data_IF_758718650640
#
_entry.id   IF_758718650640
#
_cell.length_a   1.000
_cell.length_b   1.000
_cell.length_c   1.000
_cell.angle_alpha   90.00
_cell.angle_beta   90.00
_cell.angle_gamma   90.00
#
_symmetry.space_group_name_H-M   'P 1'
#
loop_
_entity.id
_entity.type
_entity.pdbx_description
1 polymer ?
#
# COMPACT_ATOMS: atom_id res chain seq x y z
N UNK A 1 -9.31 -51.15 20.55
CA UNK A 1 -10.84 -51.22 20.14
C UNK A 1 -11.58 -49.50 21.29
N UNK A 2 -11.47 -48.51 20.63
CA UNK A 2 -11.80 -46.92 21.60
C UNK A 2 -13.23 -47.18 20.95
N UNK A 3 -13.70 -47.03 22.27
CA UNK A 3 -14.86 -46.86 23.03
C UNK A 3 -15.74 -45.87 22.03
N UNK A 4 -16.97 -46.46 21.90
CA UNK A 4 -18.23 -45.20 20.90
C UNK A 4 -18.36 -44.09 21.91
N UNK A 5 -17.92 -43.86 22.80
CA UNK A 5 -17.86 -42.14 23.90
C UNK A 5 -16.72 -41.66 23.59
N UNK A 6 -15.85 -41.84 22.99
CA UNK A 6 -14.51 -41.17 22.24
C UNK A 6 -15.02 -40.67 21.53
N UNK A 7 -15.32 -41.39 20.38
CA UNK A 7 -15.86 -40.68 19.31
C UNK A 7 -16.68 -39.34 18.85
N UNK A 8 -17.21 -39.42 19.76
CA UNK A 8 -18.90 -38.82 19.86
C UNK A 8 -18.23 -37.30 20.29
N UNK A 9 -16.99 -37.19 21.74
CA UNK A 9 -16.29 -36.15 22.42
C UNK A 9 -15.67 -35.53 21.12
N UNK A 10 -14.94 -36.33 20.65
CA UNK A 10 -14.21 -35.60 19.29
C UNK A 10 -14.70 -35.54 17.73
N UNK A 11 -15.96 -35.68 17.88
CA UNK A 11 -16.90 -35.04 16.65
C UNK A 11 -17.50 -33.71 17.38
N UNK A 12 -17.65 -33.81 18.74
CA UNK A 12 -18.49 -32.54 19.31
C UNK A 12 -17.40 -31.70 19.12
N UNK A 13 -15.75 -31.52 19.24
CA UNK A 13 -14.82 -30.86 19.69
C UNK A 13 -14.78 -30.06 18.43
N UNK A 14 -14.48 -31.17 17.14
CA UNK A 14 -14.43 -30.77 16.19
C UNK A 14 -15.24 -29.94 15.16
N UNK A 15 -16.87 -30.05 15.56
CA UNK A 15 -17.59 -28.93 15.11
C UNK A 15 -17.66 -28.07 15.85
N UNK A 16 -17.49 -27.55 17.01
CA UNK A 16 -17.37 -26.22 17.58
C UNK A 16 -15.89 -25.55 17.09
N UNK A 17 -14.97 -26.32 16.75
CA UNK A 17 -14.19 -25.84 16.57
C UNK A 17 -14.04 -25.29 14.98
N UNK A 18 -14.40 -25.98 14.20
CA UNK A 18 -14.94 -25.21 13.09
C UNK A 18 -15.88 -24.02 12.82
N UNK A 19 -17.13 -24.30 13.77
CA UNK A 19 -18.54 -22.80 14.09
C UNK A 19 -17.87 -21.36 14.61
N UNK A 20 -16.74 -21.83 15.39
CA UNK A 20 -15.23 -20.58 15.96
C UNK A 20 -15.16 -19.68 14.81
N UNK A 21 -14.42 -21.19 13.62
CA UNK A 21 -13.24 -20.23 12.81
C UNK A 21 -15.04 -19.80 11.41
N UNK A 22 -15.57 -20.05 11.12
CA UNK A 22 -16.54 -20.12 10.71
C UNK A 22 -17.39 -18.70 10.74
N UNK A 23 -17.57 -18.46 12.33
CA UNK A 23 -17.76 -17.17 12.55
C UNK A 23 -17.08 -15.95 12.61
N UNK A 24 -15.42 -16.44 13.10
CA UNK A 24 -14.48 -15.08 13.06
C UNK A 24 -14.07 -14.75 11.36
N UNK A 25 -14.07 -15.57 10.66
CA UNK A 25 -14.27 -15.30 9.33
C UNK A 25 -15.38 -14.68 8.49
N UNK A 26 -16.60 -14.95 8.89
CA UNK A 26 -17.49 -14.32 8.56
C UNK A 26 -17.74 -12.66 9.18
N UNK A 27 -17.68 -12.75 10.30
CA UNK A 27 -17.04 -10.92 11.17
C UNK A 27 -16.38 -10.52 10.28
N UNK A 28 -14.94 -11.18 10.34
CA UNK A 28 -13.33 -10.46 9.31
C UNK A 28 -14.21 -9.96 7.95
N UNK A 29 -15.74 -10.68 7.22
CA UNK A 29 -15.86 -10.35 5.98
C UNK A 29 -16.37 -9.27 6.19
N UNK A 30 -17.60 -8.96 6.96
CA UNK A 30 -18.32 -8.07 7.30
C UNK A 30 -17.80 -6.98 7.54
N UNK A 31 -17.04 -6.71 8.28
CA UNK A 31 -15.92 -5.73 9.21
C UNK A 31 -15.10 -5.03 7.79
N UNK A 32 -14.67 -6.17 7.30
CA UNK A 32 -13.82 -5.40 5.55
C UNK A 32 -14.67 -4.80 4.82
N UNK A 33 -16.07 -5.34 4.41
CA UNK A 33 -16.84 -4.68 4.12
C UNK A 33 -17.05 -3.52 4.37
N UNK A 34 -17.56 -2.92 5.25
CA UNK A 34 -17.65 -1.88 6.26
C UNK A 34 -16.51 -0.48 5.54
N UNK A 35 -15.79 -0.32 5.23
CA UNK A 35 -14.30 0.41 5.05
C UNK A 35 -14.78 0.87 3.38
N UNK A 36 -15.30 1.88 2.91
CA UNK A 36 -15.28 2.33 1.93
C UNK A 36 -14.17 2.47 0.89
N UNK A 37 -14.73 2.43 -0.41
CA UNK A 37 -13.03 2.17 -1.16
C UNK A 37 -12.49 3.13 -1.55
N UNK A 38 -13.29 3.87 -1.01
CA UNK A 38 -12.88 5.84 -0.73
C UNK A 38 -12.23 6.29 -0.16
N UNK A 39 -12.63 5.83 0.89
CA UNK A 39 -11.90 5.67 2.52
C UNK A 39 -9.88 6.08 2.64
N UNK A 40 -9.87 6.93 3.00
CA UNK A 40 -8.40 7.85 2.85
C UNK A 40 -7.29 6.47 3.66
N UNK A 41 -8.12 5.71 4.69
CA UNK A 41 -6.79 4.59 4.55
C UNK A 41 -7.13 3.15 3.79
N UNK A 42 -8.06 3.23 3.31
CA UNK A 42 -8.37 2.54 1.98
C UNK A 42 -7.53 2.63 0.76
N UNK A 43 -7.58 3.99 0.21
CA UNK A 43 -6.74 4.16 -0.73
C UNK A 43 -5.07 3.99 -0.19
N UNK A 44 -4.96 4.83 0.72
CA UNK A 44 -3.55 4.25 1.50
C UNK A 44 -2.86 2.92 0.94
N UNK A 45 -3.62 2.11 1.67
CA UNK A 45 -3.14 0.36 1.01
C UNK A 45 -3.60 0.10 -0.10
N UNK A 46 -4.08 0.53 -0.57
CA UNK A 46 -3.89 0.17 -2.65
C UNK A 46 -2.25 1.07 -3.12
N UNK A 47 -2.24 2.08 -2.27
CA UNK A 47 -1.20 2.68 -2.76
C UNK A 47 0.10 2.19 -2.70
N UNK A 48 0.21 1.37 -0.89
CA UNK A 48 1.49 0.30 -0.65
C UNK A 48 1.35 -0.44 -1.70
N UNK A 49 0.22 -0.88 -1.70
CA UNK A 49 0.59 -2.67 -2.59
C UNK A 49 1.32 -1.82 -4.16
N UNK A 50 0.83 -1.17 -4.40
CA UNK A 50 1.36 -0.52 -5.71
C UNK A 50 3.07 -0.31 -5.79
N UNK A 51 3.00 0.65 -4.87
CA UNK A 51 4.63 0.78 -4.20
C UNK A 51 5.36 -0.42 -4.64
N UNK A 52 4.56 -1.71 -3.42
CA UNK A 52 5.60 -3.19 -3.90
C UNK A 52 5.62 -3.45 -4.73
N UNK A 53 4.48 -3.43 -5.71
CA UNK A 53 4.55 -3.99 -7.03
C UNK A 53 6.16 -3.58 -7.75
N UNK A 54 5.99 -1.98 -8.11
CA UNK A 54 6.62 -1.34 -8.76
C UNK A 54 8.13 -1.48 -7.89
N UNK A 55 8.16 -1.38 -6.91
CA UNK A 55 9.51 -1.74 -6.08
C UNK A 55 10.29 -3.34 -6.27
N UNK A 56 9.76 -4.04 -7.01
CA UNK A 56 9.70 -5.14 -7.53
C UNK A 56 9.87 -5.45 -8.96
N UNK A 57 9.07 -4.59 -9.74
CA UNK A 57 9.53 -4.36 -11.04
C UNK A 57 10.92 -3.28 -11.66
N UNK A 58 11.25 -2.51 -10.73
CA UNK A 58 12.55 -1.83 -10.43
C UNK A 58 13.94 -2.80 -9.89
N UNK A 59 13.68 -3.62 -9.23
CA UNK A 59 14.83 -4.47 -8.59
C UNK A 59 15.00 -5.38 -9.84
N UNK A 60 14.11 -6.33 -10.51
CA UNK A 60 14.39 -6.99 -11.44
C UNK A 60 14.87 -6.35 -13.03
N UNK A 61 14.59 -5.26 -12.96
CA UNK A 61 15.13 -4.43 -14.18
C UNK A 61 16.70 -4.55 -13.69
N UNK A 62 16.80 -4.04 -12.23
CA UNK A 62 18.46 -3.79 -12.26
C UNK A 62 19.02 -5.21 -11.99
N UNK A 63 18.38 -6.71 -11.50
CA UNK A 63 19.39 -7.43 -11.81
C UNK A 63 19.50 -7.84 -13.20
N UNK A 64 18.66 -7.59 -14.24
CA UNK A 64 18.38 -8.11 -15.55
C UNK A 64 19.92 -6.72 -16.09
N UNK A 65 19.61 -5.32 -15.86
CA UNK A 65 20.74 -4.64 -16.57
C UNK A 65 22.07 -4.04 -15.52
N UNK A 66 21.94 -4.90 -14.45
CA UNK A 66 22.99 -4.09 -13.77
C UNK A 66 23.11 -2.93 -13.29
N UNK A 67 22.22 -2.18 -13.43
CA UNK A 67 21.72 -0.54 -13.00
C UNK A 67 20.36 -0.09 -13.15
N UNK A 68 19.90 0.56 -12.09
CA UNK A 68 18.87 0.93 -11.53
C UNK A 68 18.13 2.06 -13.16
N UNK A 69 16.66 1.74 -13.41
CA UNK A 69 16.31 2.33 -14.38
C UNK A 69 16.53 4.09 -14.25
N UNK A 70 16.09 4.88 -15.35
CA UNK A 70 16.13 6.37 -15.53
C UNK A 70 15.52 6.69 -14.06
N UNK A 71 15.18 8.45 -14.07
CA UNK A 71 14.36 8.60 -13.10
C UNK A 71 12.78 9.41 -13.21
N UNK A 72 12.28 9.08 -12.79
CA UNK A 72 10.74 9.84 -13.05
C UNK A 72 9.77 8.41 -13.79
N UNK A 73 8.94 8.90 -14.12
CA UNK A 73 7.98 7.67 -14.86
C UNK A 73 8.50 6.92 -16.62
N UNK A 74 9.23 7.51 -16.92
CA UNK A 74 9.85 6.57 -17.76
C UNK A 74 10.88 5.51 -18.01
N UNK A 75 11.51 5.81 -16.35
CA UNK A 75 11.83 4.68 -15.50
C UNK A 75 11.79 3.77 -14.77
N UNK A 76 10.40 4.21 -14.22
CA UNK A 76 9.31 3.26 -13.76
C UNK A 76 8.58 2.32 -15.21
N UNK A 77 8.37 2.86 -16.40
CA UNK A 77 7.73 2.38 -17.58
C UNK A 77 8.80 1.28 -18.26
N UNK A 78 9.80 1.50 -18.56
CA UNK A 78 11.21 0.63 -18.49
C UNK A 78 11.09 -0.56 -17.74
N UNK A 79 11.20 -0.03 -16.25
CA UNK A 79 10.76 -1.46 -15.30
C UNK A 79 9.72 -2.45 -15.27
N UNK A 80 8.27 -1.82 -15.24
CA UNK A 80 7.52 -2.25 -15.80
C UNK A 80 7.34 -3.25 -17.25
N UNK A 81 7.85 -2.46 -18.22
CA UNK A 81 7.61 -3.26 -19.25
C UNK A 81 8.25 -3.92 -19.39
N UNK A 82 9.55 -4.62 -18.72
CA UNK A 82 10.62 -5.13 -18.64
C UNK A 82 10.01 -6.33 -17.71
N UNK A 83 9.37 -6.02 -16.39
CA UNK A 83 8.90 -7.31 -16.00
C UNK A 83 7.87 -8.05 -16.63
N UNK A 84 6.62 -7.29 -17.50
CA UNK A 84 5.47 -7.86 -18.33
C UNK A 84 5.99 -8.07 -19.32
N UNK A 85 7.11 -8.87 -19.54
CA UNK A 85 7.55 -8.92 -21.13
C UNK A 85 7.03 -10.78 -21.33
N UNK A 86 6.93 -11.23 -20.02
CA UNK A 86 6.61 -12.62 -19.88
C UNK A 86 5.59 -12.80 -19.24
N UNK A 87 4.41 -12.27 -19.06
CA UNK A 87 3.20 -12.10 -17.86
C UNK A 87 2.80 -10.74 -17.53
N UNK A 88 1.14 -10.56 -18.50
CA UNK A 88 1.15 -9.13 -18.12
C UNK A 88 0.46 -8.99 -17.20
N UNK A 89 1.36 -8.21 -16.22
CA UNK A 89 1.19 -7.33 -14.81
C UNK A 89 0.75 -6.00 -14.91
N UNK A 90 1.22 -5.56 -16.08
CA UNK A 90 1.16 -4.24 -16.49
C UNK A 90 0.94 -3.53 -17.51
N UNK A 91 -0.25 -4.23 -17.80
CA UNK A 91 -0.87 -3.86 -19.42
C UNK A 91 -0.69 -2.20 -19.96
N UNK A 92 -0.84 -1.44 -19.20
CA UNK A 92 -1.36 0.19 -19.60
C UNK A 92 0.41 0.57 -18.64
N UNK A 93 1.17 -0.22 -18.25
CA UNK A 93 2.47 0.45 -17.42
C UNK A 93 2.11 0.98 -16.22
N UNK A 94 2.91 1.78 -15.37
CA UNK A 94 2.78 1.80 -13.95
C UNK A 94 1.34 2.28 -13.54
N UNK A 95 1.17 1.99 -12.73
CA UNK A 95 -0.49 2.57 -11.92
C UNK A 95 -0.21 3.85 -11.70
N UNK A 96 -1.11 4.48 -11.49
CA UNK A 96 -0.99 5.49 -10.87
C UNK A 96 -2.15 5.11 -9.44
N UNK A 97 -1.03 5.90 -8.30
CA UNK A 97 -1.62 5.79 -7.16
C UNK A 97 -3.26 5.92 -6.93
N UNK A 98 -3.73 5.19 -5.77
CA UNK A 98 -4.93 5.63 -5.29
C UNK A 98 -5.74 7.10 -5.55
N UNK A 99 -4.70 7.85 -5.83
CA UNK A 99 -5.03 9.68 -6.01
C UNK A 99 -5.54 9.63 -7.48
N UNK A 100 -5.49 9.21 -8.20
CA UNK A 100 -4.99 9.39 -9.91
C UNK A 100 -3.79 10.02 -10.21
N UNK A 101 -2.41 10.21 -9.03
CA UNK A 101 -1.33 10.99 -9.68
C UNK A 101 -0.37 9.66 -9.59
N UNK A 102 0.54 9.95 -11.06
CA UNK A 102 2.03 9.12 -11.04
C UNK A 102 3.05 9.16 -9.45
N UNK A 103 3.23 7.87 -9.51
CA UNK A 103 4.32 7.55 -8.63
C UNK A 103 5.53 8.25 -8.87
N UNK A 104 6.53 8.94 -7.60
CA UNK A 104 7.17 9.66 -7.48
C UNK A 104 8.82 8.40 -7.63
N UNK A 105 9.71 8.48 -8.71
CA UNK A 105 10.87 7.66 -8.37
C UNK A 105 11.63 8.69 -8.91
N UNK A 106 12.94 8.33 -8.06
CA UNK A 106 14.15 8.87 -7.66
C UNK A 106 15.32 7.94 -7.31
N UNK A 107 16.49 7.58 -8.46
CA UNK A 107 17.60 6.92 -8.36
C UNK A 107 18.70 7.40 -7.25
N UNK A 108 19.59 6.82 -6.50
CA UNK A 108 20.16 7.21 -5.24
C UNK A 108 21.01 8.13 -6.27
N UNK A 109 21.63 8.35 -7.72
CA UNK A 109 22.55 9.36 -7.90
C UNK A 109 21.69 10.63 -8.47
N UNK A 110 20.52 11.38 -8.11
CA UNK A 110 19.89 12.43 -8.19
C UNK A 110 19.41 12.47 -6.96
N UNK A 111 19.52 12.12 -5.74
CA UNK A 111 19.05 12.87 -4.53
C UNK A 111 19.66 14.29 -4.47
N UNK A 112 21.22 14.50 -5.05
CA UNK A 112 21.39 15.79 -4.85
C UNK A 112 21.33 17.22 -6.07
N UNK A 113 20.75 16.88 -6.41
CA UNK A 113 20.05 17.50 -7.72
C UNK A 113 19.09 18.85 -7.27
N UNK A 114 19.58 19.67 -7.65
CA UNK A 114 18.54 21.20 -7.12
C UNK A 114 17.17 20.80 -7.60
N UNK A 115 16.59 20.09 -8.44
CA UNK A 115 15.19 19.87 -9.00
C UNK A 115 15.13 18.39 -8.32
N UNK A 116 16.00 17.60 -7.01
CA UNK A 116 15.16 16.33 -6.44
C UNK A 116 14.47 16.75 -5.70
N UNK A 117 13.37 15.46 -6.15
CA UNK A 117 11.97 15.20 -4.88
C UNK A 117 12.41 13.94 -4.32
N UNK A 118 13.42 13.61 -3.99
CA UNK A 118 13.77 13.08 -2.86
C UNK A 118 13.16 13.78 -1.85
N UNK A 119 12.54 12.62 -1.24
CA UNK A 119 12.08 12.15 0.42
C UNK A 119 13.57 13.05 1.55
N UNK A 120 14.48 12.35 1.41
CA UNK A 120 15.94 12.04 2.26
C UNK A 120 15.93 11.39 3.33
N UNK A 121 15.06 11.14 3.79
CA UNK A 121 14.63 10.31 4.41
C UNK A 121 15.44 8.77 4.68
N UNK A 122 15.99 7.97 5.90
CA UNK A 122 16.68 7.06 5.86
C UNK A 122 15.84 5.70 5.77
N UNK A 123 14.67 5.75 5.81
CA UNK A 123 13.61 4.50 5.54
C UNK A 123 12.34 3.97 4.38
N UNK A 124 12.32 2.75 4.48
CA UNK A 124 11.35 2.34 3.49
C UNK A 124 12.14 2.01 2.26
N UNK A 125 10.90 2.28 1.23
CA UNK A 125 11.57 1.96 -0.14
C UNK A 125 12.31 3.57 -0.75
N UNK A 126 12.50 4.09 0.40
CA UNK A 126 13.70 4.91 0.33
C UNK A 126 14.92 4.41 1.02
N UNK A 127 14.98 3.56 0.40
CA UNK A 127 16.46 2.83 0.47
C UNK A 127 17.47 4.11 0.28
N UNK A 128 18.39 4.63 1.16
CA UNK A 128 19.26 5.90 1.03
C UNK A 128 20.30 5.02 -0.16
N UNK A 129 20.71 4.14 -0.43
CA UNK A 129 22.10 4.18 -1.33
C UNK A 129 21.04 2.84 -2.01
N UNK A 130 19.82 3.09 -2.78
CA UNK A 130 19.40 2.75 -3.71
C UNK A 130 18.61 3.69 -4.71
N UNK A 131 17.45 3.82 -4.37
CA UNK A 131 16.31 4.48 -5.17
C UNK A 131 15.43 5.06 -3.98
N UNK A 132 14.16 5.73 -4.19
CA UNK A 132 12.87 6.56 -3.67
C UNK A 132 11.67 6.26 -4.30
N UNK A 133 11.31 5.56 -4.14
CA UNK A 133 10.21 5.10 -4.66
C UNK A 133 8.77 5.43 -3.76
N UNK A 134 7.89 6.53 -4.37
CA UNK A 134 6.63 7.02 -2.89
C UNK A 134 5.54 7.63 -3.63
N UNK A 135 4.45 7.87 -3.63
CA UNK A 135 3.37 8.33 -3.49
C UNK A 135 3.37 9.87 -2.66
N UNK A 136 2.74 10.79 -3.71
CA UNK A 136 2.55 12.26 -3.05
C UNK A 136 1.19 12.47 -2.30
N UNK A 137 0.56 11.06 -1.81
CA UNK A 137 -0.70 10.90 -1.24
C UNK A 137 -1.68 11.81 -1.00
N UNK A 138 -2.54 12.17 -0.31
CA UNK A 138 -4.23 12.73 -0.45
C UNK A 138 -3.50 14.17 -0.90
N UNK A 139 -2.75 14.87 -0.19
CA UNK A 139 -2.22 16.25 -0.51
C UNK A 139 -1.74 16.67 -1.77
N UNK A 140 -0.73 16.00 -2.10
CA UNK A 140 -0.51 16.45 -3.60
C UNK A 140 1.33 16.75 -3.80
N UNK A 141 1.61 16.77 -2.64
CA UNK A 141 2.78 18.11 -2.15
C UNK A 141 3.73 16.60 -2.37
N UNK A 142 4.76 17.07 -3.30
CA UNK A 142 6.14 16.23 -3.16
C UNK A 142 6.95 16.67 -2.39
N UNK A 143 7.98 15.94 -2.32
CA UNK A 143 9.54 16.65 -1.61
C UNK A 143 9.41 16.31 -0.33
N UNK A 144 10.78 16.41 0.36
CA UNK A 144 11.15 16.29 1.26
C UNK A 144 10.23 16.10 2.98
N UNK A 145 10.52 14.32 3.58
CA UNK A 145 9.64 14.29 4.98
C UNK A 145 9.41 15.31 5.89
N UNK A 146 8.77 16.54 6.11
CA UNK A 146 8.95 17.29 7.06
C UNK A 146 7.65 16.70 7.78
N UNK A 147 8.05 16.10 9.05
CA UNK A 147 7.16 15.99 10.18
C UNK A 147 6.27 17.29 10.75
N UNK A 148 6.56 17.93 10.91
CA UNK A 148 5.64 19.65 11.52
C UNK A 148 4.76 19.93 10.04
N UNK A 149 5.39 19.88 9.07
CA UNK A 149 4.43 20.11 7.84
C UNK A 149 3.09 18.68 7.44
N UNK A 150 3.64 17.75 8.11
CA UNK A 150 2.12 16.75 7.83
C UNK A 150 1.99 15.92 7.04
N UNK A 151 3.21 15.94 5.90
CA UNK A 151 2.92 15.25 4.66
C UNK A 151 2.78 13.80 4.99
N UNK A 152 1.71 13.26 3.82
CA UNK A 152 1.27 12.56 3.56
C UNK A 152 2.02 11.28 2.54
N UNK A 153 3.38 11.86 2.26
CA UNK A 153 4.04 11.09 1.17
C UNK A 153 4.47 9.31 1.56
N UNK A 154 3.18 8.36 0.87
CA UNK A 154 3.43 6.91 1.39
C UNK A 154 4.82 6.37 0.46
N UNK A 155 5.81 6.11 1.55
CA UNK A 155 7.15 5.72 1.20
C UNK A 155 7.36 4.43 1.67
N UNK A 156 6.58 3.53 2.44
CA UNK A 156 6.96 1.76 2.79
C UNK A 156 5.82 1.21 3.39
N UNK A 157 6.03 0.20 3.82
CA UNK A 157 4.96 -0.37 4.82
C UNK A 157 5.72 -0.10 6.70
N UNK A 158 6.08 0.81 6.88
CA UNK A 158 6.58 1.11 8.40
C UNK A 158 5.21 1.71 8.96
N UNK A 159 4.83 1.01 9.79
CA UNK A 159 4.03 1.00 10.86
C UNK A 159 3.79 2.41 11.76
N UNK A 160 5.30 2.60 12.03
CA UNK A 160 5.68 3.68 12.64
C UNK A 160 5.78 4.83 12.00
N UNK A 161 5.76 5.17 10.32
CA UNK A 161 5.77 6.61 9.73
C UNK A 161 4.70 7.22 10.28
N UNK A 162 4.94 8.42 10.14
CA UNK A 162 4.11 9.97 10.71
C UNK A 162 3.07 9.90 9.62
N UNK A 163 3.25 9.40 8.56
CA UNK A 163 1.67 9.66 7.38
C UNK A 163 0.48 8.80 7.32
N UNK A 164 0.99 7.84 8.28
CA UNK A 164 0.07 6.84 8.98
C UNK A 164 -0.97 7.40 9.86
N UNK A 165 -0.49 8.46 10.77
CA UNK A 165 -1.23 9.13 12.24
C UNK A 165 -1.92 9.98 10.94
N UNK A 166 -1.92 10.73 10.03
CA UNK A 166 -2.26 11.45 8.88
C UNK A 166 -3.27 10.69 8.28
N UNK A 167 -3.36 9.62 7.75
CA UNK A 167 -4.11 8.91 7.20
C UNK A 167 -5.74 8.14 8.45
N UNK A 168 -4.89 8.13 9.33
CA UNK A 168 -6.21 7.53 10.44
C UNK A 168 -6.61 8.83 10.82
N UNK A 169 -5.93 10.62 10.79
CA UNK A 169 -7.01 11.17 11.29
C UNK A 169 -7.77 11.75 10.12
N UNK A 170 -7.70 11.70 8.71
CA UNK A 170 -8.57 11.65 7.48
C UNK A 170 -9.48 10.88 7.64
N UNK A 171 -8.99 9.64 7.66
CA UNK A 171 -9.92 8.80 8.38
C UNK A 171 -11.48 8.54 9.26
N UNK A 172 -10.94 9.51 10.13
CA UNK A 172 -11.83 9.68 10.95
C UNK A 172 -12.69 10.74 10.76
N UNK A 173 -12.09 11.80 10.15
CA UNK A 173 -13.04 12.89 9.27
C UNK A 173 -13.91 12.05 8.71
N UNK A 174 -13.43 11.30 7.47
CA UNK A 174 -14.29 11.08 6.66
C UNK A 174 -15.56 10.55 7.46
N UNK A 175 -15.48 9.46 8.07
CA UNK A 175 -16.19 8.31 8.71
C UNK A 175 -17.18 9.34 9.65
N UNK A 176 -16.57 10.21 10.30
CA UNK A 176 -17.72 11.37 10.96
C UNK A 176 -18.78 12.13 9.82
N UNK A 177 -18.15 12.56 8.71
CA UNK A 177 -18.52 13.33 7.74
C UNK A 177 -19.69 12.50 7.03
N UNK A 178 -19.53 10.64 6.53
CA UNK A 178 -20.56 10.26 5.58
C UNK A 178 -21.54 9.64 6.92
N UNK A 179 -21.66 10.03 8.34
CA UNK A 179 -22.69 9.51 9.07
C UNK A 179 -23.71 10.69 8.89
N UNK A 180 -23.01 11.89 8.77
CA UNK A 180 -24.21 13.14 9.13
C UNK A 180 -24.85 13.12 7.72
N UNK A 181 -23.72 12.33 6.54
CA UNK A 181 -24.49 12.65 5.01
C UNK A 181 -25.39 11.79 4.81
N UNK A 182 -25.62 10.58 5.39
CA UNK A 182 -26.37 9.58 5.44
C UNK A 182 -28.02 10.06 5.88
N UNK A 183 -29.46 10.43 4.72
CA UNK A 183 -30.21 10.92 5.24
C UNK A 183 -30.58 10.18 5.89
N UNK A 184 -31.29 10.47 7.05
CA UNK A 184 -32.60 9.73 7.50
C UNK A 184 -33.31 9.47 7.24
N UNK A 185 -33.31 7.90 6.66
CA UNK A 185 -34.62 7.31 5.69
C UNK A 185 -35.67 7.56 6.99
N UNK A 186 -37.05 8.16 7.16
CA UNK A 186 -38.04 8.04 8.21
C UNK A 186 -38.23 6.53 8.43
#
# INVERSE_FOLDING_TARGET
MLTSSLRRCVRLGAAASAGVLVAVVTVFVVASRRIPEDAPIARMYRTEAGLTALAKAIETYRDAHGAYPPAGIEGLRLATDYLSRDADYFPDGPPPDAWGRPYRYVPHTQYSGPDSYALRSHSGYAAPEKYQLYSVGADGAPGLDDPSARRDNICSWDETKPWRAVYQELNEKYSLESRWSSPRTP
#
